data_IF_609759771837
#
_entry.id   IF_609759771837
#
_cell.length_a   1.000
_cell.length_b   1.000
_cell.length_c   1.000
_cell.angle_alpha   90.00
_cell.angle_beta   90.00
_cell.angle_gamma   90.00
#
_symmetry.space_group_name_H-M   'P 1'
#
loop_
_entity.id
_entity.type
_entity.pdbx_description
1 polymer ?
#
# COMPACT_ATOMS: atom_id res chain seq x y z
N UNK A 1 11.84 22.97 -50.14
CA UNK A 1 12.55 23.01 -49.40
C UNK A 1 11.27 23.13 -48.05
N UNK A 2 11.56 22.25 -47.42
CA UNK A 2 10.45 22.44 -45.11
C UNK A 2 11.32 23.12 -44.72
N UNK A 3 11.23 24.36 -44.37
CA UNK A 3 11.62 25.37 -42.96
C UNK A 3 11.75 23.98 -42.23
N UNK A 4 12.52 24.10 -41.82
CA UNK A 4 13.19 23.24 -40.62
C UNK A 4 12.65 24.12 -39.26
N UNK A 5 11.50 23.84 -38.43
CA UNK A 5 11.04 24.67 -37.56
C UNK A 5 12.26 24.70 -36.24
N UNK A 6 12.92 26.01 -36.27
CA UNK A 6 13.57 25.91 -34.88
C UNK A 6 12.58 25.47 -33.51
N UNK A 7 13.49 24.98 -32.97
CA UNK A 7 12.81 24.44 -31.35
C UNK A 7 13.06 23.07 -30.98
N UNK A 8 13.42 22.93 -30.00
CA UNK A 8 13.52 21.65 -28.90
C UNK A 8 12.64 20.77 -29.72
N UNK A 9 13.26 19.69 -29.41
CA UNK A 9 12.21 18.47 -30.03
C UNK A 9 12.38 17.40 -28.87
N UNK A 10 11.08 16.74 -28.25
CA UNK A 10 11.00 15.73 -27.09
C UNK A 10 10.11 15.15 -28.01
N UNK A 11 10.81 13.77 -27.52
CA UNK A 11 10.12 12.76 -28.47
C UNK A 11 9.31 11.37 -27.76
N UNK A 12 8.78 11.03 -27.76
CA UNK A 12 7.72 10.25 -26.51
C UNK A 12 8.41 8.94 -26.67
N UNK A 13 7.82 8.10 -25.82
CA UNK A 13 7.47 6.93 -25.48
C UNK A 13 6.86 5.96 -26.43
N UNK A 14 6.83 4.87 -26.51
CA UNK A 14 5.57 4.13 -26.89
C UNK A 14 5.14 4.38 -28.62
N UNK A 15 6.27 5.46 -29.25
CA UNK A 15 5.94 6.01 -30.58
C UNK A 15 4.80 6.71 -30.65
N UNK A 16 4.45 7.18 -29.90
CA UNK A 16 3.01 8.36 -29.49
C UNK A 16 3.38 9.13 -30.62
N UNK A 17 4.66 9.83 -31.05
CA UNK A 17 4.97 11.00 -31.60
C UNK A 17 6.04 11.87 -31.09
N UNK A 18 5.94 12.88 -31.66
CA UNK A 18 7.15 13.93 -31.14
C UNK A 18 6.44 15.73 -30.98
N UNK A 19 7.10 16.26 -29.83
CA UNK A 19 6.04 17.64 -29.26
C UNK A 19 7.89 18.60 -30.34
N UNK A 20 7.66 19.55 -30.77
CA UNK A 20 8.52 20.39 -30.90
C UNK A 20 8.25 21.97 -30.26
N UNK A 21 9.21 22.29 -29.78
CA UNK A 21 8.87 23.80 -29.02
C UNK A 21 10.05 24.44 -28.48
N UNK A 22 9.87 24.92 -27.06
CA UNK A 22 10.87 25.48 -26.58
C UNK A 22 11.07 24.92 -24.89
N UNK A 23 11.76 24.32 -25.02
CA UNK A 23 11.44 23.63 -23.22
C UNK A 23 11.91 24.69 -22.11
N UNK A 24 10.94 25.35 -21.02
CA UNK A 24 10.94 26.69 -20.29
C UNK A 24 11.30 25.81 -19.23
N UNK A 25 11.37 24.95 -18.25
CA UNK A 25 12.16 24.27 -17.33
C UNK A 25 11.41 23.07 -17.35
N UNK A 26 12.86 22.27 -16.82
CA UNK A 26 13.08 21.17 -16.21
C UNK A 26 13.13 20.40 -14.47
N UNK A 27 12.36 19.30 -14.07
CA UNK A 27 12.88 19.33 -12.60
C UNK A 27 12.12 17.81 -12.77
N UNK A 28 12.32 17.19 -11.31
CA UNK A 28 12.82 15.92 -11.01
C UNK A 28 11.40 15.15 -11.16
N UNK A 29 9.87 16.22 -11.49
CA UNK A 29 8.86 15.68 -11.54
C UNK A 29 8.21 15.65 -13.24
N UNK A 30 8.52 16.64 -13.95
CA UNK A 30 8.37 17.10 -15.13
C UNK A 30 9.19 17.77 -15.90
N UNK A 31 9.00 17.76 -17.38
CA UNK A 31 9.19 18.49 -18.22
C UNK A 31 8.36 19.29 -18.53
N UNK A 32 8.50 21.11 -18.70
CA UNK A 32 7.85 21.70 -19.09
C UNK A 32 8.11 22.00 -20.54
N UNK A 33 7.10 22.45 -21.52
CA UNK A 33 7.49 22.56 -23.16
C UNK A 33 6.22 23.77 -23.43
N UNK A 34 6.71 24.45 -23.70
CA UNK A 34 5.79 25.52 -24.88
C UNK A 34 6.07 25.00 -26.26
N UNK A 35 5.07 24.23 -26.77
CA UNK A 35 5.04 24.06 -28.42
C UNK A 35 5.28 25.35 -29.09
N UNK A 36 5.61 24.52 -30.39
CA UNK A 36 5.24 26.49 -31.55
C UNK A 36 3.84 26.85 -31.72
N UNK A 37 2.79 26.49 -31.36
CA UNK A 37 1.49 26.76 -31.39
C UNK A 37 1.19 27.53 -30.08
N UNK A 38 2.25 27.72 -29.67
CA UNK A 38 1.76 28.37 -27.97
C UNK A 38 1.55 27.72 -26.85
N UNK A 39 1.02 26.63 -27.05
CA UNK A 39 0.36 25.50 -26.34
C UNK A 39 1.37 25.17 -25.15
N UNK A 40 1.58 25.47 -23.90
CA UNK A 40 1.69 25.38 -22.94
C UNK A 40 1.73 23.33 -21.93
N UNK A 41 2.38 22.69 -22.16
CA UNK A 41 1.98 21.56 -21.82
C UNK A 41 3.39 21.32 -20.47
N UNK A 42 2.66 20.08 -19.49
CA UNK A 42 3.52 19.46 -18.63
C UNK A 42 3.71 17.96 -18.91
N UNK A 43 4.87 17.90 -19.26
CA UNK A 43 4.92 15.93 -19.25
C UNK A 43 5.36 15.39 -18.41
N UNK A 44 5.18 14.56 -17.73
CA UNK A 44 5.72 13.21 -17.13
C UNK A 44 7.42 12.36 -17.42
N UNK A 45 8.22 11.97 -16.99
CA UNK A 45 9.26 11.96 -17.33
C UNK A 45 8.83 10.58 -17.70
N UNK A 46 8.04 10.05 -17.50
CA UNK A 46 8.04 7.98 -18.01
C UNK A 46 7.45 8.04 -19.37
N UNK A 47 6.89 9.00 -20.08
CA UNK A 47 6.62 9.19 -21.43
C UNK A 47 7.39 9.97 -22.13
N UNK A 48 8.67 10.07 -22.27
CA UNK A 48 9.65 10.95 -22.50
C UNK A 48 10.77 10.11 -22.64
N UNK A 49 10.90 9.44 -24.49
CA UNK A 49 11.97 8.65 -25.08
C UNK A 49 13.67 9.62 -24.67
N UNK A 50 13.50 10.82 -25.31
CA UNK A 50 14.85 11.65 -25.69
C UNK A 50 14.05 13.28 -25.82
N UNK A 51 15.36 13.73 -25.82
CA UNK A 51 15.00 15.36 -26.42
C UNK A 51 16.17 15.52 -26.66
N UNK A 52 16.14 16.49 -28.06
CA UNK A 52 17.11 17.01 -28.88
C UNK A 52 17.20 18.55 -28.49
N UNK A 53 18.19 19.37 -27.99
CA UNK A 53 18.03 20.99 -28.06
C UNK A 53 18.27 21.59 -29.20
N UNK A 54 17.81 22.62 -29.99
CA UNK A 54 17.78 23.41 -31.02
C UNK A 54 19.60 24.14 -31.17
N UNK A 55 19.95 24.37 -29.91
CA UNK A 55 20.88 24.90 -28.90
C UNK A 55 21.57 24.15 -28.40
N UNK A 56 22.63 23.32 -29.03
CA UNK A 56 23.19 22.21 -27.99
C UNK A 56 24.50 22.51 -26.93
N UNK A 57 24.75 24.00 -27.06
CA UNK A 57 25.16 24.30 -25.66
C UNK A 57 24.19 25.05 -24.87
N UNK A 58 22.52 24.99 -24.65
CA UNK A 58 21.54 24.64 -23.68
C UNK A 58 21.32 23.63 -23.07
N UNK A 59 22.19 22.68 -23.15
CA UNK A 59 22.05 21.50 -22.90
C UNK A 59 22.60 21.22 -21.16
N UNK A 60 21.52 20.91 -20.44
CA UNK A 60 21.84 20.62 -19.06
C UNK A 60 22.35 19.63 -18.69
N UNK A 61 23.56 19.48 -17.81
CA UNK A 61 24.21 18.13 -17.63
C UNK A 61 23.33 17.09 -16.91
N UNK A 62 22.48 17.76 -16.55
CA UNK A 62 21.39 17.08 -15.21
C UNK A 62 20.17 16.04 -16.61
N UNK A 63 20.58 16.41 -17.91
CA UNK A 63 19.04 15.95 -18.79
C UNK A 63 19.31 14.74 -19.25
N UNK A 64 20.81 14.19 -19.15
CA UNK A 64 20.89 13.04 -19.45
C UNK A 64 20.66 12.23 -18.12
N UNK A 65 20.90 12.65 -17.16
CA UNK A 65 20.47 11.55 -15.80
C UNK A 65 19.21 11.76 -15.17
N UNK A 66 18.14 12.78 -15.93
CA UNK A 66 16.90 12.59 -15.82
C UNK A 66 15.95 11.44 -17.09
N UNK A 67 17.10 11.40 -18.21
CA UNK A 67 16.00 10.78 -19.33
C UNK A 67 16.53 9.61 -19.36
N UNK A 68 17.81 9.22 -18.29
CA UNK A 68 18.22 7.67 -17.70
C UNK A 68 17.19 7.20 -16.72
N UNK A 69 16.66 8.22 -15.97
CA UNK A 69 15.56 8.12 -15.06
C UNK A 69 14.22 7.43 -15.65
N UNK A 70 14.01 8.76 -16.47
CA UNK A 70 12.48 8.43 -17.21
C UNK A 70 12.24 6.84 -17.65
N UNK A 71 13.26 6.19 -18.40
CA UNK A 71 13.72 5.03 -19.20
C UNK A 71 13.56 4.01 -18.49
N UNK A 72 14.22 4.18 -16.97
CA UNK A 72 13.84 3.07 -15.81
C UNK A 72 12.19 3.20 -15.64
N UNK A 73 11.69 4.49 -15.35
CA UNK A 73 10.15 4.43 -15.11
C UNK A 73 9.14 4.19 -16.00
N UNK A 74 9.77 4.54 -17.26
CA UNK A 74 8.94 3.87 -18.55
C UNK A 74 9.07 1.80 -18.16
N UNK A 75 10.33 1.54 -18.33
CA UNK A 75 9.88 0.39 -17.81
C UNK A 75 9.80 -0.48 -16.81
N UNK A 76 9.65 0.21 -15.50
CA UNK A 76 9.08 0.03 -14.35
C UNK A 76 7.52 -0.67 -14.57
N UNK A 77 7.52 0.35 -14.88
CA UNK A 77 5.86 0.65 -15.54
C UNK A 77 5.07 0.00 -16.41
N UNK A 78 5.36 -0.16 -17.36
CA UNK A 78 5.41 -1.80 -18.43
C UNK A 78 5.55 -2.65 -18.40
N UNK A 79 6.20 -3.46 -17.76
CA UNK A 79 6.44 -4.32 -16.59
C UNK A 79 5.49 -4.92 -15.73
N UNK A 80 5.30 -3.72 -15.08
CA UNK A 80 3.85 -4.06 -13.72
C UNK A 80 2.81 -4.09 -14.51
N UNK A 81 2.46 -3.06 -15.67
CA UNK A 81 1.38 -3.10 -16.56
C UNK A 81 1.19 -4.78 -17.32
N UNK A 82 2.17 -5.36 -17.51
CA UNK A 82 1.97 -7.33 -18.28
C UNK A 82 2.28 -8.02 -17.07
N UNK A 83 2.00 -7.54 -16.00
CA UNK A 83 2.12 -8.39 -14.79
C UNK A 83 3.14 -8.81 -14.17
N UNK A 84 4.38 -8.38 -14.25
CA UNK A 84 5.87 -8.52 -14.04
C UNK A 84 6.19 -8.05 -12.89
N UNK A 85 5.41 -8.09 -11.91
CA UNK A 85 5.63 -7.26 -10.62
C UNK A 85 7.10 -7.38 -9.75
N UNK A 86 7.48 -8.65 -9.90
CA UNK A 86 8.67 -8.99 -9.65
C UNK A 86 9.78 -8.52 -10.56
N UNK A 87 9.98 -7.96 -11.70
CA UNK A 87 10.99 -7.17 -12.21
C UNK A 87 10.70 -5.82 -12.40
N UNK A 88 9.60 -5.45 -11.68
CA UNK A 88 9.16 -3.76 -11.43
C UNK A 88 9.72 -3.05 -10.06
N UNK A 89 9.46 -4.32 -9.04
CA UNK A 89 9.60 -3.42 -7.54
C UNK A 89 11.04 -2.59 -7.83
N UNK A 90 11.97 -3.77 -7.74
CA UNK A 90 13.53 -3.01 -7.68
C UNK A 90 13.67 -1.76 -8.46
N UNK A 91 12.98 -1.97 -9.31
CA UNK A 91 13.38 -0.60 -10.01
C UNK A 91 12.38 1.09 -9.59
N UNK A 92 11.09 0.52 -9.28
CA UNK A 92 10.48 1.57 -8.51
C UNK A 92 11.16 1.85 -7.27
N UNK A 93 11.45 0.30 -6.55
CA UNK A 93 11.94 1.23 -4.92
C UNK A 93 13.31 1.88 -5.04
N UNK A 94 14.35 1.87 -5.87
CA UNK A 94 15.44 2.78 -6.47
C UNK A 94 14.98 3.90 -7.12
N UNK A 95 13.55 4.61 -7.47
CA UNK A 95 13.04 5.49 -7.95
C UNK A 95 12.18 6.25 -6.61
N UNK A 96 11.73 5.18 -5.97
CA UNK A 96 10.86 6.26 -4.56
C UNK A 96 11.60 6.76 -3.58
N UNK A 97 11.31 7.94 -3.57
CA UNK A 97 11.79 9.28 -2.63
C UNK A 97 10.75 9.93 -2.04
N UNK A 98 9.97 9.17 -0.84
CA UNK A 98 8.92 10.14 -0.79
C UNK A 98 9.41 11.82 -0.28
N UNK A 99 9.00 12.45 -0.43
CA UNK A 99 9.08 13.69 0.18
C UNK A 99 7.77 14.54 -0.72
N UNK A 100 7.62 15.85 0.69
CA UNK A 100 6.51 16.90 0.33
C UNK A 100 6.91 17.23 -0.61
N UNK A 101 8.22 17.81 -1.06
CA UNK A 101 8.75 18.63 -2.62
C UNK A 101 8.41 17.99 -3.45
N UNK A 102 7.78 17.04 -3.68
CA UNK A 102 7.91 16.17 -5.03
C UNK A 102 6.14 15.90 -4.99
N UNK A 103 5.56 17.00 -6.31
CA UNK A 103 4.73 17.12 -6.54
C UNK A 103 3.87 16.82 -8.09
N UNK A 104 4.74 15.81 -8.40
CA UNK A 104 4.33 16.01 -10.19
C UNK A 104 3.43 14.50 -10.07
N UNK A 105 3.12 14.38 -11.44
CA UNK A 105 2.21 12.64 -12.12
C UNK A 105 3.45 11.67 -11.95
N UNK A 106 4.52 12.33 -12.58
CA UNK A 106 5.45 11.25 -12.39
C UNK A 106 5.98 10.12 -10.78
N UNK A 107 6.09 11.16 -9.89
CA UNK A 107 6.09 10.90 -8.53
C UNK A 107 4.60 9.85 -8.08
N UNK A 108 3.85 9.82 -8.31
CA UNK A 108 2.30 9.51 -8.09
C UNK A 108 2.65 8.28 -8.87
N UNK A 109 3.06 7.96 -10.39
CA UNK A 109 3.29 6.23 -11.08
C UNK A 109 4.24 6.00 -9.99
N UNK A 110 5.21 6.65 -10.04
CA UNK A 110 6.56 5.63 -9.13
C UNK A 110 6.10 5.28 -7.87
N UNK A 111 5.41 6.11 -7.08
CA UNK A 111 4.92 5.73 -5.53
C UNK A 111 3.33 4.62 -5.43
N UNK A 112 2.72 5.05 -6.56
CA UNK A 112 1.56 3.62 -7.04
C UNK A 112 2.62 2.42 -7.84
N UNK A 113 3.14 2.58 -8.30
CA UNK A 113 3.89 1.69 -9.04
C UNK A 113 4.20 0.76 -7.94
N UNK A 114 5.19 1.07 -6.91
CA UNK A 114 5.85 0.35 -5.84
C UNK A 114 4.66 -0.05 -5.23
N UNK A 115 3.38 0.58 -4.51
CA UNK A 115 2.58 0.22 -3.95
C UNK A 115 1.94 -1.33 -4.40
N UNK A 116 1.43 -1.13 -5.93
CA UNK A 116 0.91 -2.45 -6.23
C UNK A 116 1.59 -3.34 -6.83
N UNK A 117 3.10 -3.43 -6.45
CA UNK A 117 4.13 -4.26 -6.39
C UNK A 117 4.11 -5.35 -5.21
N UNK A 118 4.69 -3.74 -3.74
CA UNK A 118 4.22 -4.37 -2.61
C UNK A 118 3.22 -5.37 -2.50
N UNK A 119 2.09 -4.81 -2.84
CA UNK A 119 0.47 -5.83 -3.13
C UNK A 119 0.39 -7.60 -3.54
N UNK A 120 0.84 -7.02 -4.51
CA UNK A 120 1.33 -8.02 -5.44
C UNK A 120 1.86 -9.17 -4.59
N UNK A 121 3.22 -9.20 -3.68
CA UNK A 121 4.09 -9.94 -3.80
C UNK A 121 3.29 -10.28 -1.76
N UNK A 122 2.21 -9.45 -1.67
CA UNK A 122 1.68 -9.41 0.38
C UNK A 122 2.72 -8.86 1.20
N UNK A 123 3.55 -7.97 0.55
CA UNK A 123 4.39 -7.01 1.37
C UNK A 123 3.73 -6.01 2.21
N UNK A 124 2.42 -6.41 2.93
CA UNK A 124 1.33 -5.24 3.25
C UNK A 124 2.46 -3.88 4.13
N UNK A 125 2.87 -4.76 5.31
CA UNK A 125 3.83 -3.53 5.91
C UNK A 125 4.69 -2.56 5.26
N UNK A 126 6.09 -3.04 4.29
CA UNK A 126 6.28 -2.59 3.23
C UNK A 126 5.42 -1.68 2.77
N UNK A 127 4.24 -1.62 2.29
CA UNK A 127 3.07 -0.83 0.96
C UNK A 127 2.87 0.15 2.01
N UNK A 128 2.98 0.27 3.16
CA UNK A 128 2.15 2.02 4.32
C UNK A 128 2.81 2.89 3.50
N UNK A 129 4.02 3.25 3.61
CA UNK A 129 4.57 4.31 3.14
C UNK A 129 4.26 4.66 1.02
N UNK A 130 4.49 3.78 0.77
CA UNK A 130 3.43 3.92 -0.87
C UNK A 130 2.53 4.26 -0.56
N UNK A 131 1.27 3.52 -0.24
CA UNK A 131 0.15 3.88 0.22
C UNK A 131 -0.12 5.39 1.04
N UNK A 132 0.39 6.07 1.76
CA UNK A 132 0.51 7.27 2.26
C UNK A 132 1.15 8.59 1.40
N UNK A 133 2.11 8.07 0.45
CA UNK A 133 2.55 8.71 -0.36
C UNK A 133 1.57 8.99 -1.76
N UNK A 134 1.20 7.89 -2.11
CA UNK A 134 0.12 7.97 -3.27
C UNK A 134 -1.55 8.73 -2.85
N UNK A 135 -1.27 8.45 -1.37
CA UNK A 135 -2.99 8.98 -1.19
C UNK A 135 -2.70 10.82 -1.07
N UNK A 136 -1.26 11.04 -0.70
CA UNK A 136 -0.64 12.45 -0.66
C UNK A 136 -1.00 13.48 -1.92
N UNK A 137 0.08 12.48 -2.76
CA UNK A 137 -0.07 12.64 -4.19
C UNK A 137 -1.69 12.81 -5.10
N UNK A 138 -2.06 12.36 -4.70
CA UNK A 138 -3.95 12.28 -5.07
C UNK A 138 -4.63 13.26 -4.42
N UNK A 139 -4.18 14.21 -2.77
CA UNK A 139 -4.62 14.82 -2.21
C UNK A 139 -4.78 16.23 -2.73
N UNK A 140 -3.47 16.41 -3.75
CA UNK A 140 -2.94 17.36 -4.60
C UNK A 140 -3.49 17.27 -5.94
N UNK A 141 -4.43 16.65 -6.24
CA UNK A 141 -5.42 16.12 -7.40
C UNK A 141 -4.88 15.94 -8.57
N UNK A 142 -3.45 15.35 -8.61
CA UNK A 142 -2.59 14.51 -9.02
C UNK A 142 -3.52 13.47 -9.69
N UNK A 143 -3.46 12.95 -10.85
CA UNK A 143 -4.13 11.62 -11.57
C UNK A 143 -3.25 11.52 -12.40
N UNK A 144 -3.50 10.21 -12.88
CA UNK A 144 -2.53 9.40 -13.54
C UNK A 144 -3.49 8.41 -14.33
N UNK A 145 -3.53 8.06 -15.76
CA UNK A 145 -4.03 7.03 -16.03
C UNK A 145 -3.20 5.82 -16.55
N UNK A 146 -1.97 5.80 -15.68
CA UNK A 146 -1.00 4.66 -16.18
C UNK A 146 -1.25 3.58 -15.35
N UNK A 147 -2.27 3.46 -14.62
CA UNK A 147 -2.97 2.28 -14.41
C UNK A 147 -4.42 2.16 -14.48
N UNK A 148 -5.11 2.62 -15.28
CA UNK A 148 -6.67 2.43 -15.43
C UNK A 148 -7.11 0.73 -15.79
N UNK A 149 -5.50 0.24 -16.92
CA UNK A 149 -5.95 -1.08 -17.20
C UNK A 149 -5.99 -2.32 -15.66
N UNK A 150 -5.71 -1.60 -14.37
CA UNK A 150 -5.85 -2.37 -13.51
C UNK A 150 -6.91 -1.81 -12.28
N UNK A 151 -6.96 -3.04 -12.04
CA UNK A 151 -7.66 -2.93 -10.64
C UNK A 151 -7.79 -1.58 -9.56
N UNK A 152 -8.82 -0.90 -9.14
CA UNK A 152 -8.35 0.01 -8.61
C UNK A 152 -7.57 0.00 -7.19
N UNK A 153 -6.80 0.17 -6.48
CA UNK A 153 -6.70 0.03 -5.19
C UNK A 153 -6.71 1.31 -4.36
N UNK A 154 -7.52 2.58 -4.58
CA UNK A 154 -7.92 3.33 -3.65
C UNK A 154 -9.25 3.60 -3.61
N UNK A 155 -9.58 4.04 -2.32
CA UNK A 155 -10.98 4.11 -2.23
C UNK A 155 -11.07 6.31 -1.98
N UNK A 156 -11.89 6.78 -3.13
CA UNK A 156 -11.38 8.16 -2.98
C UNK A 156 -12.23 8.71 -1.70
N UNK A 157 -13.03 8.54 -0.71
CA UNK A 157 -13.57 8.84 0.23
C UNK A 157 -13.07 8.79 1.96
N UNK A 158 -12.44 7.59 1.66
CA UNK A 158 -11.47 6.82 2.77
C UNK A 158 -9.72 7.29 2.64
N UNK A 159 -9.28 7.97 1.41
CA UNK A 159 -8.24 7.87 1.19
C UNK A 159 -7.55 6.41 1.39
N UNK A 160 -7.80 5.44 1.66
CA UNK A 160 -7.17 4.09 2.12
C UNK A 160 -7.13 3.45 0.79
N UNK A 161 -5.78 2.66 0.83
CA UNK A 161 -5.53 1.91 -0.13
C UNK A 161 -6.60 0.17 0.08
N UNK A 162 -7.58 0.05 -0.67
CA UNK A 162 -8.35 -1.26 -0.55
C UNK A 162 -7.66 -2.70 -0.12
N UNK A 163 -6.75 -2.72 -0.34
CA UNK A 163 -5.94 -4.12 -0.58
C UNK A 163 -4.68 -3.87 0.81
N UNK A 164 -4.39 -2.74 1.38
CA UNK A 164 -3.75 -2.87 2.64
C UNK A 164 -4.19 -2.74 3.71
N UNK A 165 -4.95 -3.98 4.02
CA UNK A 165 -5.93 -4.32 5.96
C UNK A 165 -4.44 -3.92 6.72
N UNK A 166 -5.00 -3.47 7.64
CA UNK A 166 -4.02 -3.07 9.10
C UNK A 166 -4.07 -4.44 9.90
N UNK A 167 -3.23 -5.52 8.73
CA UNK A 167 -3.19 -6.66 9.34
C UNK A 167 -2.07 -7.55 8.60
N UNK A 168 -1.09 -7.99 9.95
CA UNK A 168 0.49 -8.29 9.48
C UNK A 168 0.40 -9.98 10.06
N UNK A 169 1.01 -11.06 9.05
CA UNK A 169 1.67 -12.16 10.19
C UNK A 169 2.58 -11.66 11.19
N UNK A 170 3.61 -12.41 12.04
CA UNK A 170 4.66 -12.45 12.72
C UNK A 170 5.69 -12.30 11.56
N UNK A 171 6.32 -11.53 11.78
CA UNK A 171 7.19 -11.23 10.65
C UNK A 171 8.59 -10.04 11.29
N UNK A 172 9.72 -10.13 10.69
CA UNK A 172 10.80 -9.30 11.31
C UNK A 172 10.73 -8.26 10.30
N UNK A 173 10.27 -7.92 9.30
CA UNK A 173 10.14 -6.33 8.88
C UNK A 173 9.62 -5.42 9.93
N UNK A 174 8.46 -5.61 10.14
CA UNK A 174 7.98 -4.49 11.07
C UNK A 174 8.66 -3.21 11.75
N UNK A 175 9.88 -3.61 12.34
CA UNK A 175 10.68 -2.89 12.68
C UNK A 175 11.32 -1.50 11.84
N UNK A 176 11.69 -2.21 11.17
CA UNK A 176 12.25 -1.52 9.99
C UNK A 176 11.02 -0.31 9.19
N UNK A 177 9.38 -0.98 9.29
CA UNK A 177 8.51 -0.39 8.69
C UNK A 177 8.42 0.71 9.78
N UNK A 178 8.26 0.71 10.68
CA UNK A 178 7.61 1.48 12.09
C UNK A 178 8.51 2.55 12.12
N UNK A 179 10.03 2.50 11.89
CA UNK A 179 11.00 3.68 11.98
C UNK A 179 11.01 4.35 9.72
N UNK A 180 10.14 3.59 8.94
CA UNK A 180 10.04 4.25 7.81
C UNK A 180 8.88 5.00 7.60
N UNK A 181 7.53 4.73 8.72
CA UNK A 181 6.68 5.42 9.12
C UNK A 181 6.35 6.45 9.73
N UNK A 182 7.63 6.60 10.92
CA UNK A 182 7.59 7.79 11.36
C UNK A 182 8.63 8.49 11.18
N UNK A 183 8.88 8.11 9.91
CA UNK A 183 9.59 9.57 9.34
C UNK A 183 9.17 9.97 8.10
N UNK A 184 7.95 9.57 7.50
CA UNK A 184 7.29 10.25 6.44
C UNK A 184 6.48 11.55 7.24
N UNK A 185 6.31 12.12 5.53
CA UNK A 185 6.26 13.43 6.07
C UNK A 185 5.12 13.69 5.34
N UNK A 186 3.72 13.59 5.71
CA UNK A 186 2.76 14.07 5.07
C UNK A 186 2.67 15.60 4.11
N UNK A 187 3.31 16.13 3.96
CA UNK A 187 3.33 18.07 3.56
C UNK A 187 2.49 18.59 4.15
N UNK A 188 2.09 18.57 5.51
CA UNK A 188 1.14 19.42 6.14
C UNK A 188 -0.22 18.76 6.13
N UNK A 189 -0.74 17.89 5.29
CA UNK A 189 -1.87 17.36 5.32
C UNK A 189 -2.15 16.28 6.77
N UNK A 190 -2.67 17.13 7.64
CA UNK A 190 -3.22 16.70 9.06
C UNK A 190 -4.42 15.55 9.05
N UNK A 191 -5.32 15.19 7.84
CA UNK A 191 -5.91 13.37 8.20
C UNK A 191 -4.42 12.65 7.43
N UNK A 192 -3.59 12.50 6.55
CA UNK A 192 -2.66 12.05 6.59
C UNK A 192 -1.75 11.70 7.50
N UNK A 193 -1.35 12.81 7.91
CA UNK A 193 -0.40 13.02 9.01
C UNK A 193 -0.96 11.85 10.25
N UNK A 194 -2.30 11.90 10.62
CA UNK A 194 -3.41 11.04 11.41
C UNK A 194 -3.23 9.58 11.27
N UNK A 195 -3.86 9.24 10.02
CA UNK A 195 -3.61 7.73 9.08
C UNK A 195 -2.22 7.26 9.43
N UNK A 196 -1.07 8.21 8.64
CA UNK A 196 0.36 7.86 9.47
C UNK A 196 0.26 7.16 10.89
N UNK A 197 0.13 8.38 11.88
CA UNK A 197 0.17 7.98 13.33
C UNK A 197 -0.64 6.50 13.61
N UNK A 198 -2.02 6.25 12.86
CA UNK A 198 -2.35 5.08 13.32
C UNK A 198 -1.74 3.90 12.58
N UNK A 199 -1.47 3.86 11.41
CA UNK A 199 -0.86 2.62 11.21
C UNK A 199 0.52 1.91 12.03
N UNK A 200 1.46 3.80 12.16
CA UNK A 200 2.56 3.66 13.13
C UNK A 200 2.43 2.83 14.29
N UNK A 201 0.81 3.44 14.66
CA UNK A 201 0.54 2.01 16.42
C UNK A 201 -0.37 1.15 15.71
N UNK A 202 -0.53 0.78 15.11
CA UNK A 202 -0.90 -0.50 14.79
C UNK A 202 0.33 -1.67 14.73
N UNK A 203 1.00 -0.90 13.68
CA UNK A 203 2.72 -2.06 13.63
C UNK A 203 3.05 -1.92 14.93
N UNK A 204 3.14 -0.83 15.93
CA UNK A 204 4.06 -1.04 16.79
C UNK A 204 3.42 -2.25 18.32
N UNK A 205 1.19 -1.86 18.07
CA UNK A 205 1.05 -3.45 18.71
C UNK A 205 1.25 -4.49 17.85
N UNK A 206 1.27 -4.78 16.65
CA UNK A 206 1.80 -5.80 16.17
C UNK A 206 3.34 -6.59 16.46
N UNK A 207 4.08 -5.46 16.69
CA UNK A 207 5.61 -5.77 17.46
C UNK A 207 5.18 -6.05 18.73
N UNK A 208 4.46 -5.51 19.43
CA UNK A 208 4.60 -5.85 21.05
C UNK A 208 3.64 -6.69 21.38
N UNK A 209 3.02 -7.13 20.75
CA UNK A 209 2.46 -9.07 20.85
C UNK A 209 3.62 -10.15 20.53
N UNK A 210 4.80 -9.29 20.07
CA UNK A 210 6.10 -9.95 20.48
C UNK A 210 6.91 -9.69 21.51
N UNK A 211 6.62 -8.45 21.91
CA UNK A 211 7.41 -7.84 23.13
C UNK A 211 6.99 -7.56 24.16
N UNK A 212 5.91 -7.12 24.41
CA UNK A 212 4.87 -6.92 25.90
C UNK A 212 4.81 -5.55 26.24
N UNK A 213 5.24 -4.28 25.56
CA UNK A 213 5.12 -3.36 26.33
C UNK A 213 4.34 -2.20 25.53
N UNK A 214 3.53 -1.87 25.72
CA UNK A 214 2.40 -1.04 24.96
C UNK A 214 2.88 0.46 24.62
N UNK A 215 3.13 1.55 23.69
CA UNK A 215 3.16 2.67 23.82
C UNK A 215 2.33 3.78 24.33
N UNK A 216 2.88 4.79 25.05
CA UNK A 216 1.85 6.00 25.11
C UNK A 216 1.40 6.70 24.61
N UNK A 217 0.49 7.60 23.91
CA UNK A 217 0.80 8.53 23.14
C UNK A 217 -0.82 9.24 22.84
N UNK A 218 -0.74 10.21 22.46
CA UNK A 218 -2.06 11.00 22.03
C UNK A 218 -1.91 10.63 20.59
N UNK A 219 -3.05 10.40 20.31
CA UNK A 219 -3.93 10.49 19.01
C UNK A 219 -3.80 11.96 18.39
N UNK A 220 -3.19 11.74 17.24
CA UNK A 220 -4.25 13.33 16.54
C UNK A 220 -5.64 13.32 16.42
N UNK A 221 -6.72 14.19 16.52
CA UNK A 221 -7.86 13.95 16.42
C UNK A 221 -8.56 14.40 14.94
N UNK A 222 -9.12 13.61 14.46
CA UNK A 222 -9.65 13.88 12.73
C UNK A 222 -10.83 12.98 12.80
N UNK A 223 -11.96 13.86 12.13
CA UNK A 223 -13.36 13.44 11.44
C UNK A 223 -12.98 12.17 10.35
N UNK A 224 -11.83 11.92 9.45
CA UNK A 224 -11.59 11.71 8.28
C UNK A 224 -12.42 10.27 8.40
N UNK A 225 -13.02 9.75 7.27
CA UNK A 225 -13.68 8.08 7.53
C UNK A 225 -12.41 7.48 7.16
N UNK A 226 -11.47 7.51 6.55
CA UNK A 226 -10.40 6.59 6.52
C UNK A 226 -9.40 6.35 8.04
N UNK A 227 -9.54 7.30 8.79
CA UNK A 227 -8.94 7.92 10.47
C UNK A 227 -9.74 6.72 11.12
N UNK A 228 -10.72 7.15 11.03
CA UNK A 228 -12.05 6.26 11.83
C UNK A 228 -12.45 4.84 12.05
N UNK A 229 -11.79 4.37 10.52
CA UNK A 229 -11.78 3.17 10.55
C UNK A 229 -10.31 2.61 10.69
N UNK A 230 -9.84 3.38 10.94
CA UNK A 230 -8.16 2.69 11.12
C UNK A 230 -8.19 2.88 12.89
N UNK A 231 -8.91 4.11 13.33
CA UNK A 231 -9.18 4.11 15.17
C UNK A 231 -9.81 2.36 15.48
N UNK A 232 -10.90 2.22 14.83
CA UNK A 232 -11.77 0.68 15.33
C UNK A 232 -10.26 0.15 15.26
N UNK A 233 -9.91 -0.73 13.95
CA UNK A 233 -8.74 -1.06 13.78
C UNK A 233 -7.41 -1.21 15.51
N UNK A 234 -7.70 -0.41 15.76
CA UNK A 234 -6.81 0.13 17.06
C UNK A 234 -7.61 -0.47 18.17
N UNK A 235 -8.77 0.03 18.53
CA UNK A 235 -9.54 -0.11 19.29
C UNK A 235 -10.03 -1.58 19.71
N UNK A 236 -10.40 -2.44 18.30
CA UNK A 236 -10.84 -3.54 18.09
C UNK A 236 -9.95 -4.28 19.18
N UNK A 237 -8.28 -3.97 18.78
CA UNK A 237 -7.50 -4.53 19.54
C UNK A 237 -6.46 -4.15 20.96
N UNK A 238 -7.80 -3.57 21.79
CA UNK A 238 -7.16 -2.82 22.97
C UNK A 238 -7.45 -3.78 24.22
N UNK A 239 -6.54 -3.63 24.92
CA UNK A 239 -6.93 -4.38 26.46
C UNK A 239 -7.88 -4.20 27.31
N UNK A 240 -8.33 -3.04 27.25
CA UNK A 240 -9.73 -3.07 27.76
C UNK A 240 -10.82 -3.74 26.83
N UNK A 241 -11.51 -4.77 27.73
CA UNK A 241 -12.66 -5.11 26.88
C UNK A 241 -14.03 -4.54 26.81
N UNK A 242 -14.07 -3.15 27.45
CA UNK A 242 -14.86 -2.38 27.14
C UNK A 242 -15.19 -1.35 26.01
N UNK A 243 -13.52 -0.82 25.82
CA UNK A 243 -13.10 -0.38 24.26
C UNK A 243 -13.57 -1.19 23.14
N UNK A 244 -13.38 -2.66 23.62
CA UNK A 244 -13.12 -3.44 22.31
C UNK A 244 -14.68 -3.85 22.21
N UNK A 245 -15.67 -4.27 22.62
CA UNK A 245 -16.97 -3.70 22.88
C UNK A 245 -17.52 -3.20 22.32
N UNK A 246 -17.07 -1.62 22.63
CA UNK A 246 -17.51 -0.38 22.42
C UNK A 246 -17.16 -0.67 20.21
N UNK A 247 -16.08 -0.94 20.13
CA UNK A 247 -15.56 -0.96 18.61
C UNK A 247 -16.50 -1.84 18.15
N UNK A 248 -16.49 -3.37 18.44
CA UNK A 248 -17.57 -4.36 17.89
C UNK A 248 -18.99 -3.87 17.66
N UNK A 249 -19.05 -2.86 18.54
CA UNK A 249 -20.88 -2.25 18.12
C UNK A 249 -20.83 -1.43 17.09
N UNK A 250 -20.04 -0.15 17.05
CA UNK A 250 -19.51 0.39 15.69
C UNK A 250 -19.39 -0.34 14.42
N UNK A 251 -18.37 -1.56 14.40
CA UNK A 251 -17.90 -2.05 13.42
C UNK A 251 -19.09 -2.63 12.70
N UNK A 252 -20.18 -3.35 13.62
CA UNK A 252 -21.45 -4.29 13.52
C UNK A 252 -22.50 -3.06 12.80
N UNK A 253 -22.45 -2.02 13.24
CA UNK A 253 -23.34 -0.65 12.77
C UNK A 253 -22.68 -0.65 10.87
N UNK A 254 -21.39 -0.23 11.38
CA UNK A 254 -20.92 0.30 9.66
C UNK A 254 -21.23 -1.54 8.53
N UNK A 255 -20.54 -3.16 9.34
CA UNK A 255 -21.20 -3.65 8.45
C UNK A 255 -22.72 -4.04 8.16
N UNK A 256 -23.32 -3.47 9.07
CA UNK A 256 -24.79 -3.52 8.46
C UNK A 256 -25.14 -2.63 7.52
N UNK A 257 -24.65 -1.32 7.01
CA UNK A 257 -24.90 -0.63 5.64
C UNK A 257 -23.74 -1.55 4.56
N UNK A 258 -24.54 -1.25 3.39
CA UNK A 258 -24.80 -1.95 2.51
C UNK A 258 -23.49 -2.14 1.91
N UNK A 259 -23.42 -3.67 1.29
CA UNK A 259 -21.97 -4.00 0.83
C UNK A 259 -20.97 -2.64 -0.01
N UNK A 260 -19.72 -2.87 1.28
CA UNK A 260 -18.72 -2.13 0.85
C UNK A 260 -17.08 -2.85 0.63
N UNK A 261 -16.09 -2.19 0.09
CA UNK A 261 -15.46 -2.47 -0.07
C UNK A 261 -14.05 -3.38 1.42
N UNK A 262 -14.86 -2.59 2.52
CA UNK A 262 -14.38 -2.45 3.49
C UNK A 262 -14.91 -3.70 4.28
N UNK A 263 -15.83 -4.58 3.79
CA UNK A 263 -16.72 -5.72 4.40
C UNK A 263 -15.46 -6.88 5.27
N UNK A 264 -14.13 -7.13 4.11
CA UNK A 264 -13.41 -8.12 4.79
C UNK A 264 -12.66 -7.63 5.48
N UNK A 265 -12.29 -6.07 5.94
CA UNK A 265 -11.67 -5.34 6.86
C UNK A 265 -12.24 -5.64 8.00
N UNK A 266 -13.61 -4.99 8.20
CA UNK A 266 -14.64 -4.93 9.61
C UNK A 266 -14.88 -6.63 9.97
N UNK A 267 -14.86 -7.11 8.94
CA UNK A 267 -14.39 -8.83 9.42
C UNK A 267 -13.87 -9.36 10.50
N UNK A 268 -12.43 -8.75 9.26
CA UNK A 268 -11.55 -9.14 10.52
C UNK A 268 -10.93 -8.57 11.60
N UNK A 269 -11.43 -7.05 11.62
CA UNK A 269 -10.80 -6.73 12.76
C UNK A 269 -12.27 -7.62 14.03
N UNK A 270 -13.39 -7.70 13.79
CA UNK A 270 -14.49 -8.40 14.25
C UNK A 270 -13.98 -9.49 14.69
N UNK A 271 -13.55 -9.95 14.03
CA UNK A 271 -13.11 -11.75 14.59
C UNK A 271 -12.09 -11.88 14.95
N UNK A 272 -10.96 -10.94 14.96
CA UNK A 272 -9.68 -10.56 15.93
C UNK A 272 -10.16 -10.07 17.01
N UNK A 273 -11.25 -9.24 17.27
CA UNK A 273 -11.27 -9.17 18.77
C UNK A 273 -12.29 -9.95 19.45
N UNK A 274 -13.07 -10.47 18.47
CA UNK A 274 -13.91 -11.54 20.00
C UNK A 274 -12.90 -12.83 19.90
N UNK A 275 -11.63 -13.02 19.07
CA UNK A 275 -10.78 -14.22 19.80
C UNK A 275 -9.98 -13.57 20.96
N UNK A 276 -10.17 -11.89 21.34
CA UNK A 276 -9.30 -11.65 22.65
C UNK A 276 -10.28 -11.95 23.75
N UNK A 277 -11.83 -11.88 23.61
CA UNK A 277 -12.67 -12.33 24.52
C UNK A 277 -12.26 -13.64 25.44
N UNK A 278 -12.70 -13.88 26.71
CA UNK A 278 -12.71 -15.04 27.10
C UNK A 278 -13.82 -15.72 27.23
N UNK A 279 -14.70 -15.61 26.82
CA UNK A 279 -15.76 -16.62 26.49
C UNK A 279 -16.06 -16.95 25.24
N UNK A 280 -15.85 -18.91 25.43
CA UNK A 280 -15.85 -19.88 24.30
C UNK A 280 -16.64 -19.28 23.16
N UNK A 281 -18.22 -18.41 23.76
CA UNK A 281 -18.90 -18.58 22.70
C UNK A 281 -18.44 -17.05 21.90
N UNK A 282 -17.97 -15.72 22.33
CA UNK A 282 -17.71 -15.11 21.36
C UNK A 282 -16.21 -15.21 20.65
N UNK A 283 -15.07 -16.20 21.22
CA UNK A 283 -14.43 -16.75 20.39
C UNK A 283 -14.79 -17.63 19.27
N UNK A 284 -15.76 -18.03 19.60
CA UNK A 284 -16.39 -19.12 18.20
C UNK A 284 -17.48 -18.40 17.21
N UNK A 285 -17.83 -16.98 17.62
CA UNK A 285 -18.07 -15.76 17.29
C UNK A 285 -17.40 -15.30 15.94
N UNK A 286 -16.26 -15.37 16.41
CA UNK A 286 -14.79 -14.43 16.31
C UNK A 286 -14.22 -15.30 14.81
N UNK A 287 -13.98 -17.24 15.17
CA UNK A 287 -13.69 -17.54 14.05
C UNK A 287 -15.16 -17.51 13.02
N UNK A 288 -15.87 -17.65 12.92
CA UNK A 288 -17.30 -17.49 12.08
C UNK A 288 -17.15 -15.91 11.36
N UNK A 289 -16.69 -15.29 12.19
CA UNK A 289 -16.50 -13.73 11.64
C UNK A 289 -15.15 -14.10 10.28
N UNK A 290 -14.02 -14.77 10.80
CA UNK A 290 -12.56 -14.73 10.05
C UNK A 290 -13.07 -15.90 8.76
N UNK A 291 -13.67 -16.76 8.95
CA UNK A 291 -14.29 -17.56 8.08
C UNK A 291 -14.86 -17.23 6.97
N UNK A 292 -15.74 -16.35 7.45
CA UNK A 292 -16.47 -15.59 5.86
C UNK A 292 -15.43 -15.12 5.01
N UNK A 293 -14.38 -14.42 5.37
CA UNK A 293 -13.12 -13.95 4.42
C UNK A 293 -12.67 -14.70 3.16
N UNK A 294 -11.94 -16.33 3.34
CA UNK A 294 -11.78 -17.06 3.08
C UNK A 294 -13.13 -17.64 1.86
N UNK A 295 -14.37 -17.67 2.46
CA UNK A 295 -15.83 -17.97 1.77
C UNK A 295 -16.27 -17.03 0.88
N UNK A 296 -16.04 -16.01 1.18
CA UNK A 296 -17.19 -14.83 0.32
C UNK A 296 -16.31 -13.73 -0.77
N UNK A 297 -14.71 -13.65 -0.11
CA UNK A 297 -13.70 -12.66 -0.51
C UNK A 297 -12.42 -13.25 -1.10
N UNK A 298 -11.95 -14.27 -1.08
CA UNK A 298 -10.84 -15.29 -1.30
C UNK A 298 -10.02 -14.82 -2.56
N UNK A 299 -10.87 -14.34 -3.91
CA UNK A 299 -10.55 -13.85 -4.83
C UNK A 299 -10.10 -12.42 -4.91
N UNK A 300 -10.60 -11.85 -4.31
CA UNK A 300 -10.44 -10.33 -4.36
C UNK A 300 -9.53 -9.83 -3.40
N UNK A 301 -9.58 -10.11 -1.69
CA UNK A 301 -8.57 -10.47 -0.83
C UNK A 301 -7.78 -11.70 -0.47
N UNK A 302 -7.05 -11.93 -1.76
CA UNK A 302 -6.69 -13.39 -1.13
C UNK A 302 -5.09 -13.73 0.14
N UNK A 303 -5.06 -11.83 0.03
CA UNK A 303 -4.33 -12.10 1.37
C UNK A 303 -4.71 -12.22 2.79
N UNK A 304 -6.20 -11.75 2.93
CA UNK A 304 -6.90 -10.95 4.50
C UNK A 304 -7.71 -12.30 4.45
N UNK A 305 -8.11 -13.40 3.25
CA UNK A 305 -8.54 -14.73 3.41
C UNK A 305 -7.16 -16.15 3.78
N UNK A 306 -6.14 -15.55 3.54
CA UNK A 306 -4.75 -16.59 3.64
C UNK A 306 -4.27 -16.11 5.14
N UNK A 307 -4.53 -14.91 5.75
CA UNK A 307 -4.16 -14.26 7.38
C UNK A 307 -5.28 -14.69 7.69
N UNK A 308 -6.75 -15.08 7.64
CA UNK A 308 -7.38 -15.32 8.50
C UNK A 308 -7.55 -16.92 8.38
N UNK A 309 -7.06 -18.01 7.61
CA UNK A 309 -7.27 -19.12 7.43
C UNK A 309 -5.80 -19.89 8.39
N UNK A 310 -5.00 -18.65 8.85
CA UNK A 310 -3.38 -18.89 9.86
C UNK A 310 -4.05 -18.76 10.90
N UNK A 311 -5.14 -17.52 11.44
CA UNK A 311 -5.69 -17.09 12.52
C UNK A 311 -6.43 -18.00 13.25
N UNK A 312 -7.60 -18.53 12.22
CA UNK A 312 -8.62 -19.56 12.74
C UNK A 312 -7.53 -20.85 12.73
N UNK A 313 -6.55 -20.93 12.48
CA UNK A 313 -6.21 -22.51 12.77
C UNK A 313 -4.68 -22.34 13.95
N UNK A 314 -4.29 -21.60 14.22
CA UNK A 314 -3.61 -20.85 15.49
C UNK A 314 -4.89 -21.20 16.66
N UNK A 315 -5.96 -20.52 16.50
CA UNK A 315 -6.99 -21.00 17.78
C UNK A 315 -7.73 -21.92 17.74
N UNK A 316 -7.89 -22.82 16.92
CA UNK A 316 -8.78 -24.20 16.88
C UNK A 316 -7.25 -24.69 17.83
N UNK A 317 -6.10 -24.85 17.06
CA UNK A 317 -4.93 -25.46 17.90
C UNK A 317 -4.88 -25.19 19.15
N UNK A 318 -5.02 -23.88 19.74
CA UNK A 318 -5.02 -23.71 21.41
C UNK A 318 -6.01 -24.40 22.09
N UNK A 319 -7.31 -24.86 21.27
CA UNK A 319 -8.16 -25.15 21.88
C UNK A 319 -8.51 -26.40 22.19
N UNK A 320 -7.48 -27.12 21.43
CA UNK A 320 -6.82 -28.73 21.37
C UNK A 320 -7.27 -29.43 20.02
N UNK A 321 -8.23 -28.32 19.51
CA UNK A 321 -8.80 -29.24 17.67
C UNK A 321 -7.54 -29.23 16.69
N UNK A 322 -7.04 -30.07 17.24
CA UNK A 322 -5.28 -30.11 15.85
C UNK A 322 -5.78 -30.86 14.89
N UNK A 323 -6.97 -31.71 14.38
CA UNK A 323 -7.03 -32.23 13.07
C UNK A 323 -8.01 -30.65 12.49
N UNK A 324 -8.63 -30.48 12.92
CA UNK A 324 -9.36 -28.60 12.32
C UNK A 324 -8.22 -27.80 11.96
N UNK A 325 -7.52 -27.46 12.93
CA UNK A 325 -6.39 -26.75 12.50
C UNK A 325 -5.59 -27.25 11.51
N UNK A 326 -4.92 -28.31 11.35
CA UNK A 326 -3.99 -28.75 10.14
C UNK A 326 -5.10 -29.28 9.18
N UNK A 327 -6.23 -29.33 8.81
CA UNK A 327 -7.28 -29.03 7.53
C UNK A 327 -6.96 -27.38 7.15
N UNK A 328 -7.07 -26.50 7.98
CA UNK A 328 -6.59 -25.12 7.56
C UNK A 328 -5.49 -24.80 7.08
N UNK A 329 -4.32 -25.12 7.74
CA UNK A 329 -3.67 -25.15 7.48
C UNK A 329 -3.03 -25.94 6.07
N UNK A 330 -3.64 -26.86 5.85
CA UNK A 330 -3.44 -27.31 4.41
C UNK A 330 -4.06 -26.78 3.49
N UNK A 331 -5.24 -25.96 3.94
CA UNK A 331 -6.08 -25.13 2.76
C UNK A 331 -5.22 -23.79 2.89
N UNK A 332 -4.86 -23.53 3.26
CA UNK A 332 -3.69 -22.23 3.11
C UNK A 332 -2.73 -22.69 2.48
N UNK A 333 -1.60 -23.55 2.48
CA UNK A 333 -0.76 -23.86 1.62
C UNK A 333 -1.25 -24.39 0.36
N UNK A 334 -2.52 -24.60 0.20
CA UNK A 334 -2.84 -25.10 -1.29
C UNK A 334 -3.50 -24.20 -2.28
N UNK A 335 -3.96 -23.06 -1.27
CA UNK A 335 -4.71 -22.10 -2.22
C UNK A 335 -3.71 -20.77 -1.90
N UNK A 336 -3.21 -20.59 -0.85
CA UNK A 336 -2.21 -19.57 -1.15
C UNK A 336 -0.59 -20.09 -0.33
N UNK A 337 0.11 -20.70 -1.46
CA UNK A 337 1.04 -20.86 -1.84
C UNK A 337 2.43 -20.28 -1.12
N UNK A 338 2.52 -18.83 -1.32
CA UNK A 338 3.34 -17.73 -1.53
C UNK A 338 3.15 -16.93 -0.29
N UNK A 339 2.11 -17.38 0.09
CA UNK A 339 1.50 -16.29 1.54
C UNK A 339 2.42 -16.23 2.66
N UNK A 340 2.53 -15.20 3.33
CA UNK A 340 3.62 -14.83 4.16
C UNK A 340 3.52 -15.58 5.52
N UNK A 341 2.71 -15.75 5.92
CA UNK A 341 1.87 -16.12 7.38
C UNK A 341 2.25 -17.91 7.31
N UNK A 342 2.52 -18.60 6.02
CA UNK A 342 3.68 -20.12 6.03
C UNK A 342 4.65 -19.82 6.57
N UNK A 343 5.19 -18.88 5.89
CA UNK A 343 7.22 -18.74 6.69
C UNK A 343 6.84 -18.68 7.81
N UNK A 344 5.97 -17.25 8.65
CA UNK A 344 5.57 -16.83 9.78
C UNK A 344 5.67 -18.23 11.12
N UNK A 345 5.02 -18.99 10.09
CA UNK A 345 4.82 -20.26 12.06
C UNK A 345 5.83 -20.81 11.65
N UNK A 346 6.51 -21.30 10.29
CA UNK A 346 7.74 -22.38 10.94
C UNK A 346 8.93 -21.87 11.45
N UNK A 347 8.99 -20.39 11.32
CA UNK A 347 10.31 -19.87 12.35
C UNK A 347 9.71 -20.05 13.79
N UNK A 348 8.52 -20.13 14.17
CA UNK A 348 8.25 -20.51 15.40
C UNK A 348 7.90 -21.71 15.76
N UNK A 349 8.36 -22.47 15.36
CA UNK A 349 8.20 -23.73 15.37
C UNK A 349 9.57 -24.78 15.56
N UNK A 350 10.53 -23.81 15.04
CA UNK A 350 11.93 -24.14 15.31
C UNK A 350 12.38 -23.33 16.27
N UNK A 351 12.44 -22.17 16.57
CA UNK A 351 12.46 -21.66 18.03
C UNK A 351 11.89 -22.66 19.01
N UNK A 352 11.23 -22.78 19.06
CA UNK A 352 10.56 -24.22 20.13
C UNK A 352 10.81 -25.34 20.54
N UNK A 353 11.66 -25.97 19.65
CA UNK A 353 12.09 -27.00 19.47
C UNK A 353 14.20 -26.81 20.05
N UNK A 354 14.32 -25.42 18.92
CA UNK A 354 15.81 -25.84 20.10
C UNK A 354 15.84 -25.00 21.56
N UNK A 355 14.84 -24.85 22.48
CA UNK A 355 14.71 -24.28 23.60
C UNK A 355 14.37 -25.41 24.72
N UNK A 356 14.26 -26.87 24.09
CA UNK A 356 14.35 -28.10 24.72
C UNK A 356 15.24 -29.24 24.56
#
# INVERSE_FOLDING_TARGET
MVGIASGDIVVLQDGVGSHVGTIMASDESSLRLETQSGERMTLPWDIIKSVTFDDATLEPSSMKDRLERADRIWRARKRLQRGDAALAEPEFERLFDPSPARRGETDLIIAEGLLRCRLNRGALAEAIVPALETARLRSLKLETNRFDELAPIHDAESELCLYLPPAWPEDQSVARQIKQVAQWDSGGNDDLSAMADRYLRLLELHEQNLTGEMPQGDLLDSSHPGVGLLDLAIESRSDDPATRRSARNKLDQRLASRESWEDPWLRYMLGVSMLHESGDGMRRQGLVQLAWIPASHAQKHPYLAGLSLALMASELSRRGEHDAASRLEAELKNYYPNHPAISSRNAVDNSSTQKR
#
